data_IF_144414763569
#
_entry.id   IF_144414763569
#
_cell.length_a   1.000
_cell.length_b   1.000
_cell.length_c   1.000
_cell.angle_alpha   90.00
_cell.angle_beta   90.00
_cell.angle_gamma   90.00
#
_symmetry.space_group_name_H-M   'P 1'
#
loop_
_entity.id
_entity.type
_entity.pdbx_description
1 polymer ?
#
# COMPACT_ATOMS: atom_id res chain seq x y z
N UNK A 1 -26.21 39.07 -4.78
CA UNK A 1 -25.73 37.48 -5.33
C UNK A 1 -24.49 37.42 -5.71
N UNK A 2 -23.53 37.08 -5.75
CA UNK A 2 -21.76 36.85 -5.51
C UNK A 2 -21.79 35.65 -5.95
N UNK A 3 -20.91 34.70 -6.82
CA UNK A 3 -20.60 33.55 -6.64
C UNK A 3 -18.94 34.09 -6.59
N UNK A 4 -18.50 33.45 -5.39
CA UNK A 4 -17.44 33.29 -4.85
C UNK A 4 -16.60 31.68 -5.84
N UNK A 5 -15.72 32.48 -6.68
CA UNK A 5 -15.01 31.87 -7.39
C UNK A 5 -13.53 31.75 -6.48
N UNK A 6 -13.00 30.55 -6.26
CA UNK A 6 -12.07 29.79 -5.50
C UNK A 6 -10.78 30.46 -6.17
N UNK A 7 -10.03 30.95 -4.95
CA UNK A 7 -8.89 31.48 -5.68
C UNK A 7 -7.60 30.32 -5.24
N UNK A 8 -7.23 29.98 -6.37
CA UNK A 8 -6.48 29.28 -6.79
C UNK A 8 -4.59 29.74 -5.87
N UNK A 9 -4.76 29.61 -5.10
CA UNK A 9 -3.48 29.95 -3.62
C UNK A 9 -3.62 29.13 -2.45
N UNK A 10 -4.60 28.82 -2.27
CA UNK A 10 -4.56 27.74 -1.04
C UNK A 10 -3.91 26.16 -1.33
N UNK A 11 -3.39 26.14 -2.42
CA UNK A 11 -3.28 25.03 -2.57
C UNK A 11 -1.25 24.80 -2.80
N UNK A 12 -0.86 25.37 -1.35
CA UNK A 12 0.42 25.61 -1.19
C UNK A 12 1.23 24.07 -1.28
N UNK A 13 1.77 23.53 -2.18
CA UNK A 13 2.55 22.40 -2.76
C UNK A 13 3.36 22.11 -1.49
N UNK A 14 3.39 20.53 -0.79
CA UNK A 14 4.55 20.69 0.11
C UNK A 14 5.80 20.37 -0.70
N UNK A 15 7.05 21.33 -0.08
CA UNK A 15 8.51 21.58 -0.22
C UNK A 15 9.16 20.48 0.13
N UNK A 16 8.99 19.59 -0.62
CA UNK A 16 10.22 18.44 -0.83
C UNK A 16 10.62 17.99 -1.91
N UNK A 17 11.20 18.31 -2.91
CA UNK A 17 11.46 17.85 -4.57
C UNK A 17 11.48 16.40 -4.78
N UNK A 18 11.59 15.40 -3.90
CA UNK A 18 11.46 14.04 -4.18
C UNK A 18 9.71 13.93 -4.28
N UNK A 19 8.92 14.32 -3.62
CA UNK A 19 7.48 14.57 -3.36
C UNK A 19 7.10 14.88 -5.18
N UNK A 20 7.72 15.98 -5.42
CA UNK A 20 6.75 16.32 -6.96
C UNK A 20 7.29 15.99 -7.96
N UNK A 21 8.35 14.87 -7.35
CA UNK A 21 8.74 13.98 -8.95
C UNK A 21 7.95 13.01 -8.54
N UNK A 22 7.94 11.96 -7.71
CA UNK A 22 7.04 11.04 -7.89
C UNK A 22 5.56 11.19 -8.30
N UNK A 23 5.10 12.66 -8.16
CA UNK A 23 3.58 13.17 -8.25
C UNK A 23 3.71 13.55 -9.57
N UNK A 24 4.52 14.31 -10.19
CA UNK A 24 5.10 14.48 -11.65
C UNK A 24 5.10 12.96 -12.37
N UNK A 25 6.14 12.29 -12.03
CA UNK A 25 6.01 10.86 -12.59
C UNK A 25 4.75 10.18 -13.43
N UNK A 26 3.92 10.02 -12.33
CA UNK A 26 2.12 9.49 -12.30
C UNK A 26 1.73 10.18 -13.46
N UNK A 27 1.76 11.68 -13.33
CA UNK A 27 0.96 12.64 -13.78
C UNK A 27 1.21 12.52 -15.55
N UNK A 28 2.79 12.54 -15.72
CA UNK A 28 3.23 12.45 -16.92
C UNK A 28 2.78 11.23 -17.85
N UNK A 29 2.88 10.19 -16.85
CA UNK A 29 2.46 8.80 -17.38
C UNK A 29 1.02 8.78 -17.76
N UNK A 30 0.21 9.50 -16.84
CA UNK A 30 -0.93 9.72 -17.38
C UNK A 30 -1.60 10.38 -18.42
N UNK A 31 -0.61 10.95 -19.24
CA UNK A 31 -1.01 12.25 -20.33
C UNK A 31 -0.40 11.49 -21.58
N UNK A 32 0.25 10.66 -21.85
CA UNK A 32 0.90 9.76 -22.79
C UNK A 32 1.17 8.54 -22.92
N UNK A 33 0.22 7.39 -22.53
CA UNK A 33 0.10 6.05 -22.31
C UNK A 33 -1.38 5.95 -22.58
N UNK A 34 -1.73 5.57 -23.83
CA UNK A 34 -2.83 4.49 -24.14
C UNK A 34 -1.85 3.48 -23.91
N UNK A 35 -2.18 2.95 -23.09
CA UNK A 35 -1.52 1.10 -22.68
C UNK A 35 -1.30 0.99 -21.23
N UNK A 36 -1.47 1.83 -20.42
CA UNK A 36 -1.25 1.20 -18.86
C UNK A 36 -2.69 0.49 -18.62
N UNK A 37 -2.82 -0.83 -18.15
CA UNK A 37 -3.83 -1.45 -17.34
C UNK A 37 -4.49 -1.20 -16.60
N UNK A 38 -5.44 -0.89 -16.77
CA UNK A 38 -6.61 -0.27 -15.75
C UNK A 38 -5.87 -1.08 -13.84
N UNK A 39 -4.97 0.22 -13.65
CA UNK A 39 -4.85 0.16 -12.09
C UNK A 39 -6.00 -0.40 -10.99
N UNK A 40 -5.91 -1.44 -10.37
CA UNK A 40 -7.31 -1.60 -9.98
C UNK A 40 -7.45 -1.00 -8.43
N UNK A 41 -8.84 -0.65 -7.70
CA UNK A 41 -8.98 -0.15 -6.70
C UNK A 41 -7.91 -0.32 -5.54
N UNK A 42 -7.87 -2.10 -5.27
CA UNK A 42 -6.65 -1.94 -4.53
C UNK A 42 -5.01 -1.30 -4.64
N UNK A 43 -4.92 -1.40 -6.42
CA UNK A 43 -3.00 -1.13 -6.23
C UNK A 43 -3.59 0.90 -6.03
N UNK A 44 -4.46 1.15 -6.05
CA UNK A 44 -4.54 3.15 -5.70
C UNK A 44 -4.53 2.51 -4.03
N UNK A 45 -5.40 2.13 -3.41
CA UNK A 45 -5.51 1.73 -2.27
C UNK A 45 -4.23 1.72 -1.60
N UNK A 46 -2.91 1.00 -1.86
CA UNK A 46 -1.95 0.32 -1.68
C UNK A 46 -1.10 1.19 -1.69
N UNK A 47 -1.13 2.04 -2.83
CA UNK A 47 -0.24 3.47 -2.91
C UNK A 47 -0.96 5.03 -1.86
N UNK A 48 -2.37 5.00 -1.48
CA UNK A 48 -2.50 5.71 -0.75
C UNK A 48 -2.17 5.09 0.97
N UNK A 49 -2.13 4.20 0.91
CA UNK A 49 -2.09 3.63 2.11
C UNK A 49 -0.35 4.12 2.75
N UNK A 50 0.43 3.50 1.60
CA UNK A 50 1.76 3.38 1.71
C UNK A 50 2.78 5.03 1.45
N UNK A 51 2.38 5.65 0.71
CA UNK A 51 2.31 7.21 0.88
C UNK A 51 2.23 7.47 2.96
N UNK A 52 1.15 7.12 3.45
CA UNK A 52 1.20 8.05 4.69
C UNK A 52 2.36 7.14 5.76
N UNK A 53 3.04 6.29 5.24
CA UNK A 53 4.03 5.91 6.21
C UNK A 53 5.36 5.95 5.72
N UNK A 54 5.89 6.33 4.81
CA UNK A 54 6.90 6.44 3.62
C UNK A 54 7.22 5.29 3.58
N UNK A 55 6.13 4.05 3.22
CA UNK A 55 6.53 2.88 2.78
C UNK A 55 6.90 2.96 1.35
N UNK A 56 8.31 2.08 0.84
CA UNK A 56 8.35 2.18 -0.85
C UNK A 56 7.26 1.20 -1.35
N UNK A 57 5.65 2.05 -1.93
CA UNK A 57 5.14 1.20 -3.31
C UNK A 57 5.71 0.74 -3.60
N UNK A 58 6.40 0.29 -4.45
CA UNK A 58 7.65 -0.24 -5.60
C UNK A 58 7.44 -1.98 -4.32
N UNK A 59 8.39 -1.82 -2.88
CA UNK A 59 8.63 -3.42 -1.87
C UNK A 59 7.26 -3.68 -1.87
N UNK A 60 6.02 -2.89 -1.40
CA UNK A 60 4.98 -2.88 -0.87
C UNK A 60 4.34 -3.89 -2.11
N UNK A 61 3.75 -3.39 -2.89
CA UNK A 61 3.91 -3.69 -4.76
C UNK A 61 3.83 -5.42 -4.80
N UNK A 62 5.64 -5.18 -4.46
CA UNK A 62 6.35 -6.46 -5.25
C UNK A 62 5.71 -7.59 -3.87
N UNK A 63 5.40 -7.40 -2.74
CA UNK A 63 5.48 -8.34 -1.70
C UNK A 63 4.09 -8.65 -1.79
N UNK A 64 3.16 -8.25 -1.98
CA UNK A 64 1.89 -8.56 -2.59
C UNK A 64 1.63 -9.46 -4.11
N UNK A 65 2.60 -9.15 -4.66
CA UNK A 65 2.55 -9.89 -5.99
C UNK A 65 3.35 -11.23 -5.63
N UNK A 66 4.11 -11.29 -4.78
CA UNK A 66 4.92 -12.35 -4.52
C UNK A 66 4.13 -13.19 -3.55
N UNK A 67 3.14 -12.76 -2.70
CA UNK A 67 2.61 -13.61 -1.50
C UNK A 67 1.34 -14.36 -2.28
N UNK A 68 0.61 -13.60 -3.28
CA UNK A 68 -0.84 -13.97 -3.73
C UNK A 68 -1.03 -13.87 -5.08
N UNK A 69 0.07 -13.05 -6.04
CA UNK A 69 0.04 -12.68 -7.23
C UNK A 69 -1.31 -11.98 -7.44
N UNK A 70 -1.87 -10.74 -6.13
CA UNK A 70 -2.88 -9.82 -6.20
C UNK A 70 -4.11 -10.69 -6.53
N UNK A 71 -4.59 -11.90 -6.06
CA UNK A 71 -5.41 -12.98 -6.16
C UNK A 71 -6.22 -12.65 -4.13
N UNK A 72 -7.08 -12.17 -4.30
CA UNK A 72 -8.21 -11.95 -3.55
C UNK A 72 -8.82 -12.99 -3.01
N UNK A 73 -8.75 -14.10 -3.01
CA UNK A 73 -9.21 -15.14 -2.79
C UNK A 73 -8.22 -16.55 -2.54
N UNK A 74 -6.85 -15.90 -2.57
CA UNK A 74 -5.90 -17.38 -2.25
C UNK A 74 -5.56 -17.63 -1.14
N UNK A 75 -5.54 -19.00 -0.98
CA UNK A 75 -5.35 -20.01 -0.21
C UNK A 75 -3.49 -20.43 -0.26
N UNK A 76 -3.09 -20.02 1.18
CA UNK A 76 -1.70 -20.88 0.96
C UNK A 76 -1.75 -21.15 2.32
N UNK A 77 -0.14 -21.86 2.47
CA UNK A 77 0.28 -22.65 3.77
C UNK A 77 -1.43 -23.48 4.07
N UNK A 78 -1.31 -24.75 3.33
CA UNK A 78 -2.61 -25.67 3.57
C UNK A 78 -3.90 -24.67 4.12
N UNK A 79 -4.32 -23.57 3.53
CA UNK A 79 -5.58 -23.07 4.36
C UNK A 79 -5.64 -21.96 5.35
N UNK A 80 -4.07 -21.80 6.00
CA UNK A 80 -3.65 -21.16 7.35
C UNK A 80 -3.81 -19.56 7.19
N UNK A 81 -2.99 -19.33 5.09
CA UNK A 81 -3.24 -18.12 5.11
C UNK A 81 -3.84 -17.71 4.07
N UNK A 82 -4.51 -16.47 4.02
CA UNK A 82 -5.37 -15.77 2.92
C UNK A 82 -5.70 -14.25 2.67
N UNK A 83 -5.73 -14.34 1.18
CA UNK A 83 -6.41 -13.50 0.39
C UNK A 83 -4.86 -12.65 -0.21
N UNK A 84 -4.96 -11.60 -0.17
CA UNK A 84 -3.70 -10.64 -1.08
C UNK A 84 -2.62 -10.99 -0.13
N UNK A 85 -2.58 -10.81 0.68
CA UNK A 85 -1.28 -10.68 1.77
C UNK A 85 -0.91 -12.07 2.42
N UNK A 86 -1.60 -13.13 2.54
CA UNK A 86 -1.32 -14.52 2.88
C UNK A 86 -1.14 -14.56 4.39
N UNK A 87 -2.39 -13.14 5.15
CA UNK A 87 -1.96 -13.03 6.35
C UNK A 87 -2.30 -14.63 7.51
N UNK A 88 -1.58 -14.88 8.30
CA UNK A 88 -2.74 -16.05 9.28
C UNK A 88 -3.12 -15.20 10.10
N UNK A 89 -4.62 -15.52 10.58
CA UNK A 89 -5.91 -15.16 11.25
C UNK A 89 -5.37 -14.68 12.52
N UNK A 90 -4.60 -15.84 13.38
CA UNK A 90 -4.20 -15.13 14.79
C UNK A 90 -3.24 -14.21 14.56
N UNK A 91 -2.24 -14.12 13.52
CA UNK A 91 -1.40 -12.52 13.11
C UNK A 91 -2.03 -11.55 13.00
N UNK A 92 -2.99 -11.70 12.02
CA UNK A 92 -4.15 -10.68 11.70
C UNK A 92 -4.26 -9.98 12.79
N UNK A 93 -5.45 -10.86 13.55
CA UNK A 93 -5.88 -10.25 14.88
C UNK A 93 -4.93 -9.92 15.91
N UNK A 94 -4.06 -10.26 16.10
CA UNK A 94 -2.77 -9.96 17.34
C UNK A 94 -2.47 -8.31 17.07
N UNK A 95 -2.14 -8.06 15.70
CA UNK A 95 -2.25 -7.06 15.02
C UNK A 95 -3.08 -5.72 15.21
N UNK A 96 -4.31 -6.14 14.73
CA UNK A 96 -5.42 -5.36 14.61
C UNK A 96 -6.17 -4.87 15.74
N UNK A 97 -5.66 -5.82 16.88
CA UNK A 97 -6.06 -5.58 18.23
C UNK A 97 -4.79 -4.28 19.13
N UNK A 98 -3.28 -4.63 18.63
CA UNK A 98 -2.80 -4.11 19.08
C UNK A 98 -2.55 -2.62 18.62
N UNK A 99 -3.52 -2.35 17.17
CA UNK A 99 -3.25 -1.20 16.79
C UNK A 99 -4.37 -0.42 17.22
N UNK A 100 -5.62 -0.97 18.08
CA UNK A 100 -6.76 -0.61 18.09
C UNK A 100 -7.98 -0.62 17.17
N UNK A 101 -7.85 -1.20 16.44
CA UNK A 101 -8.72 -1.48 14.71
C UNK A 101 -9.52 -2.29 14.97
N UNK A 102 -10.11 -3.31 15.86
CA UNK A 102 -11.06 -4.26 15.96
C UNK A 102 -11.78 -4.74 15.15
N UNK A 103 -12.34 -3.48 14.30
CA UNK A 103 -13.41 -3.70 13.03
C UNK A 103 -12.95 -4.42 11.96
N UNK A 104 -11.41 -4.42 12.17
CA UNK A 104 -10.76 -4.84 10.51
C UNK A 104 -11.35 -6.26 10.15
N UNK A 105 -11.53 -6.70 9.07
CA UNK A 105 -12.04 -8.12 8.40
C UNK A 105 -11.15 -8.80 7.67
N UNK A 106 -10.72 -9.90 8.40
CA UNK A 106 -9.47 -10.65 7.85
C UNK A 106 -9.32 -11.03 6.49
N UNK A 107 -10.84 -11.48 6.08
CA UNK A 107 -11.08 -11.75 4.77
C UNK A 107 -11.26 -10.40 3.87
N UNK A 108 -11.25 -9.30 4.45
CA UNK A 108 -10.77 -7.75 3.35
C UNK A 108 -9.87 -7.41 2.81
N UNK A 109 -9.27 -7.05 1.45
CA UNK A 109 -8.12 -7.48 1.20
C UNK A 109 -7.79 -5.64 1.53
N UNK A 110 -8.66 -4.71 1.69
CA UNK A 110 -8.38 -3.37 1.73
C UNK A 110 -7.97 -3.70 3.40
N UNK A 111 -8.53 -4.22 3.92
CA UNK A 111 -8.02 -4.50 5.81
C UNK A 111 -6.79 -4.70 5.98
N UNK A 112 -6.74 -5.82 5.02
CA UNK A 112 -5.35 -6.79 5.03
C UNK A 112 -4.15 -5.17 4.60
N UNK A 113 -4.40 -4.58 3.63
CA UNK A 113 -3.28 -3.59 3.20
C UNK A 113 -3.30 -2.60 4.15
N UNK A 114 -4.17 -2.14 4.75
CA UNK A 114 -4.04 -1.10 5.79
C UNK A 114 -3.40 -2.10 7.21
N UNK A 115 -3.37 -3.18 7.24
CA UNK A 115 -2.82 -3.92 8.42
C UNK A 115 -1.22 -3.80 8.58
N UNK A 116 -0.82 -4.46 7.26
CA UNK A 116 0.32 -4.66 6.96
C UNK A 116 1.16 -3.68 6.68
N UNK A 117 0.30 -2.15 5.65
CA UNK A 117 1.20 -1.00 5.72
C UNK A 117 1.81 -0.85 6.79
N UNK A 118 0.42 -0.72 8.02
CA UNK A 118 0.70 -0.34 9.32
C UNK A 118 2.12 -0.95 10.17
N UNK A 119 2.04 -2.30 10.11
CA UNK A 119 3.31 -3.33 10.42
C UNK A 119 4.26 -2.95 9.79
N UNK A 120 4.78 -2.68 8.19
CA UNK A 120 6.01 -2.70 7.96
C UNK A 120 6.36 -1.30 8.27
N UNK A 121 5.28 -0.54 8.18
CA UNK A 121 6.16 1.12 9.52
C UNK A 121 6.39 1.29 10.49
N UNK A 122 6.55 0.29 11.01
CA UNK A 122 6.70 -0.47 12.55
C UNK A 122 8.09 -1.71 12.43
N UNK A 123 8.63 -1.85 11.75
CA UNK A 123 9.93 -3.11 11.05
C UNK A 123 9.03 -4.35 11.28
N UNK A 124 7.59 -4.66 10.94
CA UNK A 124 7.15 -5.75 10.99
C UNK A 124 7.21 -7.09 10.11
N UNK A 125 7.85 -6.69 9.04
CA UNK A 125 7.43 -6.53 7.60
C UNK A 125 8.55 -8.32 7.70
N UNK A 126 9.13 -8.42 8.80
CA UNK A 126 9.54 -10.00 9.10
C UNK A 126 8.82 -11.14 8.89
N UNK A 127 7.51 -10.47 9.13
CA UNK A 127 5.91 -11.59 8.87
C UNK A 127 5.37 -12.47 7.93
N UNK A 128 6.84 -11.38 6.38
CA UNK A 128 6.70 -11.99 5.55
C UNK A 128 7.86 -12.21 4.63
N UNK A 129 8.00 -13.68 3.93
CA UNK A 129 8.90 -13.83 3.89
C UNK A 129 9.48 -13.13 2.08
N UNK A 130 8.88 -12.96 1.53
CA UNK A 130 8.63 -12.02 0.40
C UNK A 130 9.15 -10.89 0.63
N UNK A 131 8.39 -9.94 1.84
CA UNK A 131 9.09 -8.66 2.14
C UNK A 131 10.45 -8.72 2.14
N UNK A 132 10.93 -9.61 3.41
CA UNK A 132 12.38 -9.88 3.86
C UNK A 132 13.45 -9.86 2.57
N UNK A 133 12.82 -10.87 1.26
CA UNK A 133 14.08 -10.83 0.17
C UNK A 133 14.18 -9.38 -0.54
N UNK A 134 13.17 -8.95 -0.39
CA UNK A 134 13.01 -7.43 -1.34
C UNK A 134 14.24 -6.73 -1.04
N UNK A 135 15.22 -6.32 -1.27
CA UNK A 135 16.11 -5.40 -0.50
C UNK A 135 15.61 -3.71 -1.45
N UNK A 136 15.50 -2.82 -0.57
CA UNK A 136 15.47 -1.25 -1.26
C UNK A 136 16.81 -0.78 -1.28
N UNK A 137 17.19 0.11 -2.23
CA UNK A 137 17.91 1.04 -2.56
C UNK A 137 18.81 1.55 -0.80
N UNK A 138 17.84 1.42 -0.36
CA UNK A 138 17.84 2.09 1.70
C UNK A 138 18.67 0.86 1.84
N UNK A 139 18.30 -0.28 1.82
CA UNK A 139 18.79 -1.53 2.85
C UNK A 139 20.53 -2.08 2.45
N UNK A 140 21.23 -1.33 2.11
CA UNK A 140 22.51 -1.34 0.91
C UNK A 140 23.38 -0.58 1.86
N UNK A 141 23.67 0.12 2.53
CA UNK A 141 24.66 1.18 2.59
C UNK A 141 24.78 0.48 4.77
#
# INVERSE_FOLDING_TARGET
>A
MATGIINGKDAQMPKTEERVSNYLLVQKNSLQANSVALVTNLEWYLLLETSKYEISYKKAWATIQCESGWKETARGDNGLAYSILQFHLATFNAYKHQYGWPELDYYNPYDQIKLAVRMWAEDKGYNWTCWKRLKTFADKI
#
